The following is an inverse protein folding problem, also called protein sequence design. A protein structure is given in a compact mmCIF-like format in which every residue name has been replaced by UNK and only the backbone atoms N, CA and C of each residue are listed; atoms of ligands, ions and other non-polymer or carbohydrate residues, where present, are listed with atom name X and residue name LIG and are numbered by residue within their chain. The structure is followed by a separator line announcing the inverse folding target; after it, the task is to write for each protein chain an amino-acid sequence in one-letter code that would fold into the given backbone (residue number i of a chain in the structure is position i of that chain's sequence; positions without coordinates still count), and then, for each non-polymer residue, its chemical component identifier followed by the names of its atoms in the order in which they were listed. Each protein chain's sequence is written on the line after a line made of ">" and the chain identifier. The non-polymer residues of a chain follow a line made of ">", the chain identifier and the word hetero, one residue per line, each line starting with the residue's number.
data_IF_034062918610
#
_entry.id   IF_034062918610
#
_cell.length_a   1.000
_cell.length_b   1.000
_cell.length_c   1.000
_cell.angle_alpha   90.00
_cell.angle_beta   90.00
_cell.angle_gamma   90.00
#
_symmetry.space_group_name_H-M   'P 1'
#
loop_
_entity.id
_entity.type
_entity.pdbx_description
1 polymer ?
#
# COMPACT_ATOMS: atom_id res chain seq x y z
N UNK A 1 7.97 -17.95 18.23
CA UNK A 1 7.65 -18.21 16.96
C UNK A 1 6.56 -17.18 16.62
N UNK A 2 5.52 -16.76 17.84
CA UNK A 2 4.46 -15.95 17.52
C UNK A 2 4.17 -14.32 17.11
N UNK A 3 5.34 -13.90 17.32
CA UNK A 3 6.11 -12.35 16.89
C UNK A 3 6.60 -12.63 15.61
N UNK A 4 6.94 -13.78 15.20
CA UNK A 4 7.35 -13.41 13.74
C UNK A 4 6.03 -13.95 12.78
N UNK A 5 5.42 -14.65 13.10
CA UNK A 5 3.84 -14.35 12.95
C UNK A 5 3.27 -13.80 12.53
N UNK A 6 3.02 -12.78 14.08
CA UNK A 6 2.37 -11.12 13.71
C UNK A 6 2.60 -10.28 13.08
N UNK A 7 4.38 -10.45 12.57
CA UNK A 7 4.99 -9.54 11.88
C UNK A 7 4.70 -9.67 9.94
N UNK A 8 5.20 -11.25 9.63
CA UNK A 8 4.87 -11.40 8.62
C UNK A 8 3.68 -12.01 7.83
N UNK A 9 2.59 -12.12 8.68
CA UNK A 9 1.39 -11.81 7.95
C UNK A 9 0.87 -10.48 7.57
N UNK A 10 0.48 -9.72 8.23
CA UNK A 10 0.08 -8.81 7.42
C UNK A 10 1.54 -8.11 6.55
N UNK A 11 2.42 -8.79 6.43
CA UNK A 11 3.12 -8.36 5.49
C UNK A 11 2.96 -8.55 4.09
N UNK A 12 2.89 -10.10 4.19
CA UNK A 12 2.52 -10.93 2.83
C UNK A 12 0.91 -10.40 1.88
N UNK A 13 -0.02 -10.07 3.68
CA UNK A 13 -1.19 -10.07 2.88
C UNK A 13 -0.96 -7.82 2.33
N UNK A 14 -0.64 -6.76 2.44
CA UNK A 14 -0.07 -5.99 1.92
C UNK A 14 0.44 -6.15 0.72
N UNK A 15 1.54 -6.99 0.68
CA UNK A 15 2.17 -7.47 -0.58
C UNK A 15 0.99 -7.79 -1.38
N UNK A 16 0.60 -9.06 -1.56
CA UNK A 16 -0.53 -9.44 -2.18
C UNK A 16 -1.82 -8.69 -3.12
N UNK A 17 -2.19 -8.02 -1.78
CA UNK A 17 -2.86 -6.81 -2.35
C UNK A 17 -2.64 -5.79 -3.40
N UNK A 18 -1.45 -5.08 -3.12
CA UNK A 18 -1.11 -4.15 -3.75
C UNK A 18 0.08 -4.67 -4.57
N UNK A 19 0.32 -6.13 -4.82
CA UNK A 19 0.78 -6.14 -5.99
C UNK A 19 -0.28 -6.21 -7.03
N UNK A 20 -1.19 -6.59 -6.68
CA UNK A 20 -2.33 -7.52 -7.81
C UNK A 20 -3.15 -5.97 -8.27
N UNK A 21 -3.06 -5.24 -7.56
CA UNK A 21 -3.74 -3.82 -7.36
C UNK A 21 -2.72 -2.99 -8.26
N UNK A 22 -1.56 -2.80 -7.69
CA UNK A 22 -0.88 -2.21 -8.98
C UNK A 22 -0.30 -2.43 -10.30
N UNK A 23 -0.34 -4.08 -10.62
CA UNK A 23 -0.02 -4.45 -11.65
C UNK A 23 -1.14 -4.28 -12.73
N UNK A 24 -2.63 -4.14 -11.78
CA UNK A 24 -3.70 -4.00 -12.52
C UNK A 24 -4.09 -2.43 -12.93
N UNK A 25 -3.43 -1.16 -12.04
CA UNK A 25 -3.20 -0.18 -12.46
C UNK A 25 -2.24 0.83 -13.48
N UNK A 26 -1.08 -0.44 -13.25
CA UNK A 26 -0.52 0.14 -14.44
C UNK A 26 -0.38 -0.36 -15.93
N UNK A 27 -0.92 -1.97 -15.94
CA UNK A 27 -1.37 -2.41 -16.70
C UNK A 27 -2.68 -1.68 -17.77
N UNK A 28 -3.50 -1.12 -17.03
CA UNK A 28 -5.02 -0.06 -17.21
C UNK A 28 -4.82 1.15 -16.89
N UNK A 29 -3.57 2.01 -16.80
CA UNK A 29 -3.24 3.04 -16.00
C UNK A 29 -4.21 4.46 -16.67
N UNK A 30 -4.25 4.63 -17.77
CA UNK A 30 -5.41 5.28 -18.64
C UNK A 30 -6.97 5.18 -18.45
N UNK A 31 -7.17 3.78 -17.94
CA UNK A 31 -8.76 3.71 -17.34
C UNK A 31 -8.24 3.97 -16.28
N UNK A 32 -7.64 3.69 -15.21
CA UNK A 32 -7.73 4.49 -14.15
C UNK A 32 -7.67 5.58 -13.67
N UNK A 33 -6.40 6.45 -14.54
CA UNK A 33 -6.58 8.08 -14.49
C UNK A 33 -7.95 8.69 -15.03
N UNK A 34 -8.38 8.44 -15.56
CA UNK A 34 -9.93 8.71 -16.22
C UNK A 34 -10.90 8.51 -15.31
N UNK A 35 -11.51 7.31 -14.59
CA UNK A 35 -12.33 7.15 -13.77
C UNK A 35 -12.20 7.69 -12.17
N UNK A 36 -11.02 8.43 -12.10
CA UNK A 36 -10.51 8.87 -10.88
C UNK A 36 -10.53 10.43 -11.17
N UNK A 37 -10.89 10.85 -12.70
CA UNK A 37 -10.21 12.24 -12.74
C UNK A 37 -8.48 12.54 -12.81
N UNK A 38 -7.71 11.78 -12.17
CA UNK A 38 -6.24 11.75 -11.62
C UNK A 38 -5.53 12.81 -13.23
N UNK A 39 -4.74 13.12 -13.31
CA UNK A 39 -3.66 13.55 -14.11
C UNK A 39 -2.73 12.24 -14.27
N UNK A 40 -2.09 11.70 -15.31
CA UNK A 40 -1.88 10.69 -15.67
C UNK A 40 -0.79 10.60 -15.22
N UNK A 41 0.33 11.59 -14.92
CA UNK A 41 1.22 11.62 -14.18
C UNK A 41 1.46 10.59 -12.60
N UNK A 42 0.03 11.50 -11.91
CA UNK A 42 -0.53 10.81 -10.69
C UNK A 42 -0.39 9.93 -10.61
N UNK A 43 -1.60 8.88 -11.62
CA UNK A 43 -1.92 7.32 -11.80
C UNK A 43 -1.02 6.85 -11.83
N UNK A 44 0.32 7.16 -13.06
CA UNK A 44 1.54 6.57 -12.77
C UNK A 44 2.37 6.21 -11.34
N UNK A 45 2.68 7.32 -10.69
CA UNK A 45 2.99 7.29 -9.05
C UNK A 45 2.32 6.23 -8.51
N UNK A 46 0.96 6.73 -8.19
CA UNK A 46 0.21 5.40 -7.74
C UNK A 46 0.12 4.18 -7.94
N UNK A 47 0.08 3.61 -9.14
CA UNK A 47 0.52 2.52 -9.66
C UNK A 47 1.97 2.05 -9.43
N UNK A 48 2.92 2.60 -9.47
CA UNK A 48 4.43 2.36 -9.46
C UNK A 48 4.70 2.06 -7.59
N UNK A 49 3.87 3.47 -6.78
CA UNK A 49 4.11 3.20 -5.50
C UNK A 49 3.10 1.87 -4.86
N UNK A 50 2.52 1.35 -5.30
CA UNK A 50 1.67 0.25 -4.92
C UNK A 50 2.68 -0.89 -5.46
N UNK A 51 3.08 -0.91 -6.52
CA UNK A 51 3.63 -2.36 -7.01
C UNK A 51 5.18 -2.20 -6.59
N UNK A 52 6.04 -1.04 -6.70
CA UNK A 52 7.28 -1.05 -5.97
C UNK A 52 7.09 -1.18 -4.68
N UNK A 53 6.31 -0.66 -3.63
CA UNK A 53 5.68 -0.61 -2.70
C UNK A 53 5.73 -2.38 -1.76
N UNK A 54 4.94 -3.09 -2.63
CA UNK A 54 4.71 -4.13 -2.51
C UNK A 54 5.74 -5.27 -2.80
N UNK A 55 6.94 -5.03 -3.17
CA UNK A 55 8.28 -5.34 -3.78
C UNK A 55 9.04 -5.31 -2.40
N UNK A 56 9.15 -3.91 -2.09
CA UNK A 56 10.02 -3.29 -0.97
C UNK A 56 9.58 -3.70 0.11
N UNK A 57 8.52 -3.91 1.01
CA UNK A 57 7.95 -4.40 2.01
C UNK A 57 8.40 -5.88 2.12
N UNK A 58 8.38 -6.81 0.81
CA UNK A 58 9.36 -8.14 1.22
C UNK A 58 10.44 -7.94 1.14
N UNK A 59 11.48 -7.40 0.35
CA UNK A 59 12.71 -7.00 0.36
C UNK A 59 13.05 -6.43 1.67
N UNK A 60 12.22 -5.46 2.23
CA UNK A 60 13.37 -4.85 3.30
C UNK A 60 12.91 -6.13 4.40
N UNK A 61 12.02 -6.72 4.73
CA UNK A 61 11.49 -7.61 5.56
C UNK A 61 13.17 -8.93 5.58
N UNK A 62 14.23 -9.00 4.02
CA UNK A 62 14.68 -9.65 4.37
C UNK A 62 16.52 -9.02 4.18
N UNK A 63 16.12 -7.85 4.10
CA UNK A 63 17.67 -7.41 3.87
C UNK A 63 17.66 -5.92 4.70
N UNK A 64 16.72 -4.99 4.75
CA UNK A 64 17.03 -3.76 5.71
C UNK A 64 15.99 -2.81 5.99
N UNK A 65 15.60 -2.44 7.18
CA UNK A 65 14.44 -1.89 7.61
C UNK A 65 13.94 -0.61 6.91
N UNK A 66 15.16 -0.10 6.43
CA UNK A 66 14.57 1.33 5.52
C UNK A 66 14.04 1.31 4.26
N UNK A 67 13.67 -0.52 3.73
CA UNK A 67 13.04 -0.57 2.55
C UNK A 67 11.51 -0.80 2.97
N UNK A 68 11.35 -1.52 4.35
CA UNK A 68 10.09 -1.92 4.99
C UNK A 68 9.78 -0.35 5.11
N UNK A 69 10.31 0.44 5.34
CA UNK A 69 10.01 1.72 5.82
C UNK A 69 9.10 2.65 4.84
N UNK A 70 9.94 2.80 3.61
CA UNK A 70 9.50 3.00 2.59
C UNK A 70 8.90 2.39 1.87
N UNK A 71 8.15 1.14 2.14
CA UNK A 71 6.98 0.06 1.09
C UNK A 71 5.99 0.37 2.29
N UNK A 72 6.19 0.78 3.84
CA UNK A 72 4.86 1.30 4.33
C UNK A 72 4.69 2.61 4.04
N UNK A 73 5.40 3.29 3.76
CA UNK A 73 4.91 4.91 3.72
C UNK A 73 4.18 5.17 2.09
N UNK A 74 4.84 4.44 1.14
CA UNK A 74 4.50 4.21 -0.30
C UNK A 74 2.73 3.95 -0.40
N UNK A 75 2.22 2.85 0.74
CA UNK A 75 1.04 2.16 1.00
C UNK A 75 0.32 3.89 1.51
N UNK A 76 1.10 4.00 2.90
CA UNK A 76 0.13 4.83 3.76
C UNK A 76 -0.31 5.86 2.91
N UNK A 77 0.56 6.64 2.12
CA UNK A 77 0.15 7.44 1.08
C UNK A 77 -0.80 7.44 0.21
N UNK A 78 -0.68 6.26 -0.41
CA UNK A 78 -1.94 5.94 -1.52
C UNK A 78 -3.26 5.85 -0.87
N UNK A 79 -3.20 5.29 0.20
CA UNK A 79 -4.24 4.72 1.51
C UNK A 79 -5.06 5.61 1.65
N UNK A 80 -4.14 6.82 1.90
CA UNK A 80 -4.77 8.49 2.60
C UNK A 80 -5.74 8.98 1.44
N UNK A 81 -4.59 8.67 0.65
CA UNK A 81 -5.40 9.06 -1.16
C UNK A 81 -6.85 8.58 -1.35
N UNK A 82 -6.65 7.32 -1.46
CA UNK A 82 -7.81 6.52 -1.42
C UNK A 82 -9.25 6.93 -0.89
N UNK A 83 -9.04 6.74 0.28
CA UNK A 83 -9.63 6.85 1.37
C UNK A 83 -10.75 8.44 1.27
N UNK A 84 -9.60 9.79 1.27
CA UNK A 84 -10.17 11.17 0.59
C UNK A 84 -10.82 11.22 -0.53
N UNK A 85 -10.76 10.03 -1.80
CA UNK A 85 -11.21 10.66 -3.08
C UNK A 85 -12.25 9.74 -3.51
N UNK A 86 -11.85 8.38 -2.46
CA UNK A 86 -12.81 7.20 -2.91
C UNK A 86 -14.22 6.44 -2.10
N UNK A 87 -13.55 6.33 -0.84
CA UNK A 87 -14.41 6.06 0.12
C UNK A 87 -14.87 6.89 1.30
N UNK A 88 -14.64 8.38 1.14
CA UNK A 88 -15.53 9.27 1.95
C UNK A 88 -16.58 9.50 1.55
N UNK A 89 -17.77 9.71 2.29
CA UNK A 89 -17.65 9.27 3.67
C UNK A 89 -18.11 8.39 4.27
N UNK A 90 -18.68 7.25 3.85
CA UNK A 90 -19.50 6.70 3.77
C UNK A 90 -18.51 5.69 4.98
N UNK A 91 -18.40 5.26 6.11
CA UNK A 91 -18.28 4.57 6.71
C UNK A 91 -17.72 3.31 6.33
N UNK A 92 -18.62 2.10 5.76
CA UNK A 92 -18.57 1.06 5.22
C UNK A 92 -17.66 0.95 4.39
N UNK A 93 -17.63 1.93 3.22
CA UNK A 93 -16.58 1.86 2.22
C UNK A 93 -15.47 2.09 2.93
N UNK A 94 -15.24 2.45 4.26
CA UNK A 94 -13.73 2.91 4.63
C UNK A 94 -13.32 2.14 4.96
N UNK A 95 -14.17 1.15 5.76
CA UNK A 95 -13.59 0.24 6.88
C UNK A 95 -11.97 -0.69 6.32
N UNK A 96 -11.93 -1.07 5.34
CA UNK A 96 -11.20 -1.78 4.57
C UNK A 96 -9.72 -0.85 4.28
N UNK A 97 -10.19 0.32 3.69
CA UNK A 97 -8.98 1.04 3.29
C UNK A 97 -8.33 1.50 4.57
N UNK A 98 -9.11 1.82 5.71
CA UNK A 98 -8.89 2.74 7.21
C UNK A 98 -8.05 1.43 7.56
N UNK A 99 -8.45 0.61 8.21
CA UNK A 99 -7.47 -0.51 8.27
C UNK A 99 -6.35 -1.17 7.72
N UNK A 100 -6.01 -1.10 6.11
CA UNK A 100 -4.47 -1.27 5.64
C UNK A 100 -3.97 0.19 5.79
N UNK A 101 -4.82 1.20 5.41
CA UNK A 101 -3.77 2.39 5.85
C UNK A 101 -2.91 2.40 7.40
N UNK A 102 -3.54 1.96 8.54
CA UNK A 102 -3.32 1.77 10.15
C UNK A 102 -1.88 0.59 10.29
N UNK A 103 -2.06 -0.55 9.09
CA UNK A 103 -1.17 -1.39 9.05
C UNK A 103 0.47 -0.85 8.32
N UNK A 104 -0.34 -0.42 7.45
CA UNK A 104 0.97 -0.02 6.31
C UNK A 104 1.69 1.46 7.36
N UNK A 105 0.93 2.14 8.36
CA UNK A 105 1.77 3.28 8.94
C UNK A 105 2.40 2.58 10.30
N UNK A 106 1.83 1.55 10.44
CA UNK A 106 3.13 0.73 11.61
C UNK A 106 4.01 0.43 10.95
N UNK A 107 3.83 -0.35 10.02
CA UNK A 107 5.50 -0.52 8.76
C UNK A 107 6.26 0.63 9.09
N UNK A 108 5.43 1.65 8.48
CA UNK A 108 6.22 3.19 7.90
C UNK A 108 7.47 3.28 9.47
N UNK A 109 6.57 3.50 10.26
CA UNK A 109 6.73 4.15 11.57
C UNK A 109 7.83 3.06 12.45
N UNK A 110 7.28 1.91 12.69
CA UNK A 110 8.24 0.89 13.17
C UNK A 110 9.13 0.03 12.40
N UNK A 111 9.31 -0.08 11.30
CA UNK A 111 9.93 -0.64 10.33
C UNK A 111 10.01 -2.69 10.84
N UNK A 112 11.39 -2.98 10.90
CA UNK A 112 10.93 -4.88 11.03
C UNK A 112 11.12 -4.88 12.67
N UNK A 113 11.14 -4.45 13.33
CA UNK A 113 11.27 -4.07 14.85
C UNK A 113 9.88 -5.15 15.21
N UNK A 114 9.98 -6.21 15.75
CA UNK A 114 8.68 -7.22 16.46
C UNK A 114 8.66 -6.58 17.64
#
# INVERSE_FOLDING_TARGET
>A
MLARLGDWLPRIALAAIFFTHGIEKFLNVSSFANSFKLPLVVAYLVASAELLGSVLIIAGAMQNDFFTRLGGLSFSIVMLGAVCMVHWPDWNEMQFPVLILAISTTYFLKGNRS
#
